data_IF_612253157269
#
_entry.id   IF_612253157269
#
_cell.length_a   1.000
_cell.length_b   1.000
_cell.length_c   1.000
_cell.angle_alpha   90.00
_cell.angle_beta   90.00
_cell.angle_gamma   90.00
#
_symmetry.space_group_name_H-M   'P 1'
#
loop_
_entity.id
_entity.type
_entity.pdbx_description
1 polymer ?
#
# COMPACT_ATOMS: atom_id res chain seq x y z
N UNK A 1 12.89 8.33 -17.54
CA UNK A 1 12.64 8.72 -16.04
C UNK A 1 11.92 7.55 -15.44
N UNK A 2 13.23 7.03 -14.31
CA UNK A 2 12.93 5.87 -14.00
C UNK A 2 11.82 5.86 -13.03
N UNK A 3 10.53 5.61 -13.62
CA UNK A 3 9.21 5.07 -12.81
C UNK A 3 9.26 4.07 -11.90
N UNK A 4 10.78 3.66 -11.21
CA UNK A 4 10.70 2.28 -10.34
C UNK A 4 10.82 2.42 -8.88
N UNK A 5 10.68 3.75 -8.66
CA UNK A 5 10.58 4.35 -6.84
C UNK A 5 9.27 4.82 -6.88
N UNK A 6 8.75 4.48 -5.89
CA UNK A 6 7.20 4.39 -5.18
C UNK A 6 7.14 6.25 -5.10
N UNK A 7 6.52 7.20 -5.32
CA UNK A 7 6.00 8.20 -4.79
C UNK A 7 6.05 8.63 -3.09
N UNK A 8 6.31 7.42 -2.60
CA UNK A 8 6.75 7.60 -1.30
C UNK A 8 7.75 6.70 -0.36
N UNK A 9 8.73 6.47 0.17
CA UNK A 9 9.57 6.05 0.55
C UNK A 9 9.16 4.77 1.46
N UNK A 10 9.41 3.09 -0.01
CA UNK A 10 8.77 2.04 0.79
C UNK A 10 8.97 1.46 2.60
N UNK A 11 10.10 2.64 3.37
CA UNK A 11 10.00 1.67 4.43
C UNK A 11 9.02 3.02 5.41
N UNK A 12 8.62 3.91 4.55
CA UNK A 12 7.37 4.86 5.34
C UNK A 12 6.22 4.73 5.48
N UNK A 13 5.67 4.30 4.43
CA UNK A 13 4.33 3.41 4.00
C UNK A 13 4.03 2.22 4.60
N UNK A 14 4.96 1.31 4.33
CA UNK A 14 5.11 0.15 5.36
C UNK A 14 5.01 0.49 6.68
N UNK A 15 5.74 1.43 7.23
CA UNK A 15 5.68 2.26 9.17
C UNK A 15 4.25 2.57 8.73
N UNK A 16 3.52 3.58 8.23
CA UNK A 16 2.17 3.54 7.90
C UNK A 16 1.52 2.76 7.97
N UNK A 17 1.40 1.61 7.38
CA UNK A 17 0.42 0.32 7.55
C UNK A 17 -0.20 -0.56 8.62
N UNK A 18 1.70 -0.62 9.49
CA UNK A 18 1.99 -1.02 10.46
C UNK A 18 1.21 -0.53 11.59
N UNK A 19 1.52 0.62 11.70
CA UNK A 19 0.69 1.85 12.38
C UNK A 19 -0.37 2.29 12.58
N UNK A 20 -1.32 1.92 11.38
CA UNK A 20 -2.08 2.13 11.33
C UNK A 20 -2.99 0.69 11.71
N UNK A 21 -2.72 -0.34 11.28
CA UNK A 21 -3.32 -1.58 12.18
C UNK A 21 -2.97 -1.36 13.71
N UNK A 22 -2.10 -1.04 14.31
CA UNK A 22 -1.81 -1.22 15.73
C UNK A 22 -3.20 -0.25 16.44
N UNK A 23 -2.91 0.80 15.48
CA UNK A 23 -4.39 1.84 16.36
C UNK A 23 -5.47 1.57 16.00
N UNK A 24 -5.59 0.28 15.11
CA UNK A 24 -7.19 0.33 14.77
C UNK A 24 -7.71 -0.66 15.48
N UNK A 25 -6.93 -1.91 16.21
CA UNK A 25 -6.54 -2.71 16.69
C UNK A 25 -6.58 -2.57 18.41
N UNK A 26 -5.57 -1.22 18.84
CA UNK A 26 -6.16 -0.51 19.94
C UNK A 26 -7.16 -0.17 19.92
N UNK A 27 -7.80 1.14 19.20
CA UNK A 27 -8.76 1.78 19.45
C UNK A 27 -9.95 0.90 19.39
N UNK A 28 -10.05 -0.13 18.58
CA UNK A 28 -11.00 -1.71 18.84
C UNK A 28 -11.06 -1.41 20.54
N UNK A 29 -10.23 -1.90 20.88
CA UNK A 29 -9.81 -2.92 22.39
C UNK A 29 -10.75 -1.76 23.27
N UNK A 30 -10.49 -0.13 22.68
CA UNK A 30 -10.77 0.97 23.84
C UNK A 30 -12.31 0.93 23.88
N UNK A 31 -12.92 0.51 22.30
CA UNK A 31 -14.45 0.58 21.98
C UNK A 31 -14.55 -0.12 23.27
N UNK A 32 -14.58 -1.05 22.71
CA UNK A 32 -14.75 -2.63 23.54
C UNK A 32 -15.43 -2.05 25.48
N UNK A 33 -13.94 -1.63 25.61
CA UNK A 33 -13.70 -1.20 27.09
C UNK A 33 -15.01 -0.37 27.87
N UNK A 34 -15.24 0.83 26.92
CA UNK A 34 -15.68 1.87 26.88
C UNK A 34 -15.14 3.10 27.26
N UNK A 35 -13.80 2.79 27.02
CA UNK A 35 -12.68 4.24 27.59
C UNK A 35 -12.88 5.41 27.23
N UNK A 36 -12.92 6.38 27.66
CA UNK A 36 -13.30 7.88 27.15
C UNK A 36 -12.85 7.96 25.82
N UNK A 37 -11.12 7.60 25.63
CA UNK A 37 -10.76 8.50 24.18
C UNK A 37 -11.04 6.73 23.05
N UNK A 38 -12.53 6.37 23.22
CA UNK A 38 -12.66 5.23 22.38
C UNK A 38 -12.80 5.25 20.94
N UNK A 39 -13.39 6.74 20.78
CA UNK A 39 -13.44 7.05 19.10
C UNK A 39 -12.50 7.75 18.19
N UNK A 40 -11.90 8.37 19.18
CA UNK A 40 -10.72 9.52 18.71
C UNK A 40 -9.36 8.33 18.05
N UNK A 41 -9.27 7.28 19.16
CA UNK A 41 -8.05 6.81 18.85
C UNK A 41 -8.21 5.70 17.37
N UNK A 42 -9.50 5.09 17.49
CA UNK A 42 -10.16 4.39 16.75
C UNK A 42 -10.38 4.86 15.29
N UNK A 43 -10.40 6.38 15.46
CA UNK A 43 -10.42 7.43 13.93
C UNK A 43 -9.50 7.89 13.55
N UNK A 44 -8.61 7.97 13.82
CA UNK A 44 -6.94 8.24 13.83
C UNK A 44 -6.55 6.69 13.26
N UNK A 45 -6.65 5.34 13.42
CA UNK A 45 -6.05 4.88 13.14
C UNK A 45 -6.54 4.53 11.82
N UNK A 46 -7.78 4.12 11.50
CA UNK A 46 -8.67 4.08 10.37
C UNK A 46 -7.92 5.38 8.91
N UNK A 47 -7.81 6.49 9.50
CA UNK A 47 -7.52 7.79 8.92
C UNK A 47 -5.85 6.79 8.51
N UNK A 48 -5.00 6.81 9.24
CA UNK A 48 -3.50 6.59 8.88
C UNK A 48 -3.75 5.14 7.62
N UNK A 49 -4.73 4.10 8.39
CA UNK A 49 -5.01 2.77 7.23
C UNK A 49 -5.33 3.12 6.03
N UNK A 50 -6.09 4.24 5.92
CA UNK A 50 -6.69 4.94 4.52
C UNK A 50 -5.74 5.61 3.90
N UNK A 51 -5.53 6.66 4.46
CA UNK A 51 -4.00 7.33 3.79
C UNK A 51 -3.09 6.60 2.88
N UNK A 52 -2.29 5.26 3.75
CA UNK A 52 -1.77 4.12 3.25
C UNK A 52 -2.27 3.54 2.19
N UNK A 53 -3.71 2.57 2.28
CA UNK A 53 -4.46 2.92 1.11
C UNK A 53 -4.25 3.64 0.08
N UNK A 54 -4.35 4.35 -0.56
CA UNK A 54 -4.76 5.44 -1.25
C UNK A 54 -3.54 5.23 -1.78
N UNK A 55 -2.08 5.86 -0.97
CA UNK A 55 -0.45 5.63 -1.56
C UNK A 55 -0.36 4.34 -2.27
N UNK A 56 -0.71 3.04 -1.66
CA UNK A 56 -0.53 1.86 -2.25
C UNK A 56 -0.96 2.13 -3.73
N UNK A 57 -2.96 2.28 -3.42
CA UNK A 57 -3.51 1.80 -4.63
C UNK A 57 -3.01 2.96 -5.84
N UNK A 58 -2.40 4.24 -5.66
CA UNK A 58 -1.78 5.36 -6.46
C UNK A 58 -0.55 4.28 -7.28
N UNK A 59 0.53 3.78 -6.29
CA UNK A 59 1.82 2.95 -6.95
C UNK A 59 1.08 1.82 -7.88
N UNK A 60 -0.13 1.47 -7.34
CA UNK A 60 -0.63 0.06 -7.75
C UNK A 60 -0.90 0.52 -9.37
N UNK A 61 -1.59 1.52 -9.56
CA UNK A 61 -2.11 2.29 -10.53
C UNK A 61 -1.15 2.51 -11.50
N UNK A 62 0.23 2.93 -10.65
CA UNK A 62 1.18 3.86 -11.78
C UNK A 62 2.04 2.56 -12.26
N UNK A 63 2.31 1.40 -11.80
CA UNK A 63 3.05 0.75 -12.00
C UNK A 63 2.43 0.02 -12.88
N UNK A 64 3.13 -1.00 -13.85
CA UNK A 64 3.02 -2.35 -14.88
C UNK A 64 2.90 -3.26 -13.54
N UNK A 65 2.03 -3.86 -13.36
CA UNK A 65 1.85 -5.16 -12.46
C UNK A 65 1.57 -6.01 -13.29
N UNK A 66 2.37 -7.51 -12.96
CA UNK A 66 1.65 -9.14 -13.12
C UNK A 66 0.99 -9.10 -12.45
N UNK A 67 -0.57 -8.96 -13.08
CA UNK A 67 -1.75 -9.39 -12.49
C UNK A 67 -2.53 -8.16 -11.95
N UNK A 68 -2.09 -6.73 -12.46
CA UNK A 68 -2.93 -5.78 -11.65
C UNK A 68 -4.12 -5.91 -11.49
N UNK A 69 -5.30 -6.04 -12.40
CA UNK A 69 -6.43 -6.26 -11.92
C UNK A 69 -6.48 -7.47 -10.35
N UNK A 70 -5.91 -8.35 -10.12
CA UNK A 70 -6.17 -9.60 -9.25
C UNK A 70 -5.46 -8.69 -7.72
N UNK A 71 -4.65 -8.30 -8.18
CA UNK A 71 -3.70 -7.00 -6.83
C UNK A 71 -5.04 -5.96 -6.21
N UNK A 72 -5.61 -5.16 -7.48
CA UNK A 72 -6.68 -4.06 -7.45
C UNK A 72 -7.49 -5.20 -6.39
N UNK A 73 -8.28 -5.95 -6.92
CA UNK A 73 -9.34 -6.13 -6.34
C UNK A 73 -9.15 -6.90 -5.12
N UNK A 74 -7.60 -7.93 -4.94
CA UNK A 74 -7.87 -8.45 -3.66
C UNK A 74 -7.80 -6.85 -2.41
N UNK A 75 -7.19 -5.87 -2.71
CA UNK A 75 -7.12 -5.18 -1.97
C UNK A 75 -8.33 -4.40 -1.51
N UNK A 76 -9.47 -4.71 -1.98
CA UNK A 76 -10.52 -4.52 -1.43
C UNK A 76 -11.25 -5.40 -0.35
N UNK A 77 -10.94 -6.82 -0.97
CA UNK A 77 -11.60 -7.86 -0.18
C UNK A 77 -10.57 -7.93 1.14
N UNK A 78 -9.55 -7.61 0.94
CA UNK A 78 -8.24 -7.76 2.56
C UNK A 78 -7.48 -6.39 2.37
N UNK A 79 -8.25 -5.45 2.51
CA UNK A 79 -7.52 -4.07 2.63
C UNK A 79 -6.48 -3.83 4.05
N UNK A 80 -6.36 -4.95 4.87
CA UNK A 80 -5.26 -4.94 5.94
C UNK A 80 -3.94 -6.06 5.24
N UNK A 81 -4.15 -7.06 5.14
CA UNK A 81 -3.59 -7.96 4.60
C UNK A 81 -2.82 -7.73 2.94
N UNK A 82 -3.42 -7.33 2.18
CA UNK A 82 -3.04 -7.09 0.90
C UNK A 82 -1.72 -6.31 0.69
N UNK A 83 -2.02 -4.65 0.95
CA UNK A 83 -1.22 -3.94 1.15
C UNK A 83 0.22 -4.05 1.61
N UNK A 84 0.45 -5.24 2.76
CA UNK A 84 1.36 -5.16 3.52
C UNK A 84 1.94 -6.46 2.31
N UNK A 85 1.72 -7.56 1.86
CA UNK A 85 1.76 -8.49 0.59
C UNK A 85 2.47 -7.71 -0.17
N UNK A 86 1.83 -6.64 -0.61
CA UNK A 86 1.81 -5.87 -1.99
C UNK A 86 3.32 -5.20 -1.84
N UNK A 87 3.77 -4.85 -0.72
CA UNK A 87 4.67 -4.05 -0.54
C UNK A 87 6.09 -4.82 -0.38
N UNK A 88 5.63 -5.88 0.60
CA UNK A 88 6.66 -7.12 0.32
C UNK A 88 6.59 -7.96 -1.30
N UNK A 89 6.10 -8.15 -2.03
CA UNK A 89 5.98 -8.76 -3.16
C UNK A 89 6.74 -7.66 -4.18
N UNK A 90 6.33 -6.36 -4.23
CA UNK A 90 6.22 -5.59 -5.21
C UNK A 90 7.35 -5.56 -6.00
N UNK A 91 8.82 -5.66 -5.82
CA UNK A 91 10.04 -6.12 -6.56
C UNK A 91 9.71 -7.12 -7.13
N UNK A 92 9.07 -8.32 -7.67
CA UNK A 92 8.97 -9.20 -7.98
C UNK A 92 7.23 -9.28 -9.37
N UNK A 93 6.93 -8.28 -8.85
CA UNK A 93 5.18 -8.10 -9.49
C UNK A 93 5.53 -6.59 -10.52
N UNK A 94 6.59 -6.07 -10.01
CA UNK A 94 6.87 -5.20 -11.21
C UNK A 94 7.26 -5.76 -12.65
N UNK A 95 6.85 -5.36 -13.63
CA UNK A 95 7.41 -6.41 -14.84
C UNK A 95 8.52 -5.38 -14.92
N UNK A 96 9.40 -6.08 -15.59
CA UNK A 96 10.60 -5.83 -16.13
C UNK A 96 10.11 -5.46 -17.83
N UNK A 97 10.36 -3.79 -17.93
CA UNK A 97 9.83 -3.57 -19.17
C UNK A 97 11.12 -3.06 -19.69
N UNK A 98 11.49 -4.43 -20.76
CA UNK A 98 12.31 -5.11 -21.42
C UNK A 98 12.16 -3.79 -22.96
N UNK A 99 10.75 -4.03 -22.66
CA UNK A 99 10.98 -3.02 -24.09
C UNK A 99 11.07 -1.59 -24.48
N UNK A 100 11.94 -0.73 -22.74
CA UNK A 100 12.16 0.63 -22.70
C UNK A 100 13.78 0.48 -23.23
N UNK A 101 14.27 -0.82 -23.00
CA UNK A 101 15.47 -0.71 -23.07
C UNK A 101 16.02 -1.55 -24.68
N UNK A 102 14.81 -1.78 -25.62
CA UNK A 102 14.60 -2.41 -26.72
C UNK A 102 14.24 -1.38 -27.57
N UNK A 103 13.80 -0.05 -27.37
CA UNK A 103 13.30 1.23 -28.16
C UNK A 103 14.82 2.42 -27.84
N UNK A 104 15.59 2.08 -27.30
CA UNK A 104 17.18 3.33 -27.14
C UNK A 104 17.94 2.00 -27.82
N UNK A 105 17.94 1.12 -28.06
CA UNK A 105 19.08 0.14 -29.07
C UNK A 105 18.39 0.38 -30.92
N UNK A 106 17.57 0.56 -31.08
CA UNK A 106 16.99 0.70 -31.92
C UNK A 106 17.06 2.32 -32.52
N UNK A 107 17.20 3.19 -31.92
CA UNK A 107 17.81 4.42 -32.35
C UNK A 107 19.64 5.35 -32.26
N UNK A 108 20.43 4.21 -31.80
CA UNK A 108 21.25 3.96 -32.09
C UNK A 108 22.37 3.81 -33.57
#
# INVERSE_FOLDING_TARGET
MSNSELQVSKKLVCGMVIFGILFTVVGTFFKIMHFPLNGELLTFGIFISGVSWVIIMADMLQQELINKGFWILSMFILPWLIPLLYLYRRNKLIQFNASAFLKEDHQA
#
